data_IF_739247256258
#
_entry.id   IF_739247256258
#
_cell.length_a   1.000
_cell.length_b   1.000
_cell.length_c   1.000
_cell.angle_alpha   90.00
_cell.angle_beta   90.00
_cell.angle_gamma   90.00
#
_symmetry.space_group_name_H-M   'P 1'
#
loop_
_entity.id
_entity.type
_entity.pdbx_description
1 polymer ?
#
# COMPACT_ATOMS: atom_id res chain seq x y z
N UNK A 1 1.23 -18.59 8.41
CA UNK A 1 0.04 -18.91 7.07
C UNK A 1 0.49 -19.55 5.62
N UNK A 2 0.36 -19.59 4.92
CA UNK A 2 0.68 -20.05 3.52
C UNK A 2 -0.53 -19.79 2.86
N UNK A 3 -1.35 -17.96 3.15
CA UNK A 3 -2.63 -18.20 2.92
C UNK A 3 -3.00 -18.79 1.11
N UNK A 4 -2.15 -18.39 0.21
CA UNK A 4 -2.77 -19.58 -1.48
C UNK A 4 -2.80 -20.96 -1.49
N UNK A 5 -1.59 -21.37 0.10
CA UNK A 5 -1.85 -22.90 -0.10
C UNK A 5 -2.93 -23.54 0.85
N UNK A 6 -3.38 -22.58 1.80
CA UNK A 6 -4.65 -23.03 3.14
C UNK A 6 -6.11 -23.09 2.46
N UNK A 7 -5.73 -21.66 1.10
CA UNK A 7 -6.92 -20.77 0.37
C UNK A 7 -7.42 -22.99 -0.90
N UNK A 8 -6.29 -23.41 -1.05
CA UNK A 8 -6.19 -24.25 -2.20
C UNK A 8 -6.66 -25.46 -1.63
N UNK A 9 -6.64 -26.15 -0.53
CA UNK A 9 -7.31 -27.26 0.85
C UNK A 9 -8.01 -26.64 1.00
N UNK A 10 -8.88 -25.88 1.60
CA UNK A 10 -9.73 -25.17 1.93
C UNK A 10 -11.12 -26.05 1.52
N UNK A 11 -11.73 -26.20 2.49
CA UNK A 11 -13.38 -27.01 2.31
C UNK A 11 -14.69 -26.02 2.56
N UNK A 12 -15.21 -25.59 2.04
CA UNK A 12 -16.72 -24.98 2.53
C UNK A 12 -17.34 -26.23 2.67
N UNK A 13 -18.54 -25.58 3.78
CA UNK A 13 -18.25 -24.63 4.28
C UNK A 13 -17.30 -24.76 5.91
N UNK A 14 -16.53 -25.76 6.28
CA UNK A 14 -15.61 -25.96 7.10
C UNK A 14 -14.38 -25.30 7.29
N UNK A 15 -14.00 -24.43 6.35
CA UNK A 15 -13.30 -23.54 6.50
C UNK A 15 -13.65 -21.81 6.27
N UNK A 16 -13.06 -21.45 7.45
CA UNK A 16 -13.58 -19.95 8.23
C UNK A 16 -12.91 -19.21 6.78
N UNK A 17 -13.71 -18.39 6.25
CA UNK A 17 -13.31 -17.28 5.33
C UNK A 17 -12.40 -16.53 6.08
N UNK A 18 -11.23 -16.09 5.81
CA UNK A 18 -10.04 -15.63 5.78
C UNK A 18 -10.34 -14.03 5.85
N UNK A 19 -9.76 -13.24 6.62
CA UNK A 19 -10.30 -11.59 6.11
C UNK A 19 -8.92 -11.26 6.26
N UNK A 20 -8.52 -10.27 5.31
CA UNK A 20 -7.12 -9.49 5.19
C UNK A 20 -7.51 -7.65 5.23
N UNK A 21 -7.09 -7.25 6.34
CA UNK A 21 -7.33 -6.00 6.37
C UNK A 21 -6.16 -4.97 5.58
N UNK A 22 -6.07 -4.56 5.02
CA UNK A 22 -5.50 -3.44 4.00
C UNK A 22 -5.67 -1.49 4.78
N UNK A 23 -3.80 -1.75 5.31
CA UNK A 23 -4.14 -0.51 6.22
C UNK A 23 -3.31 0.55 5.77
N UNK A 24 -3.30 1.89 5.01
CA UNK A 24 -2.59 2.43 4.30
C UNK A 24 -2.97 3.84 4.41
N UNK A 25 -2.40 4.86 3.24
CA UNK A 25 -2.78 6.72 2.72
C UNK A 25 -4.32 6.08 1.74
N UNK A 26 -4.09 7.40 0.78
CA UNK A 26 -4.92 7.44 -0.04
C UNK A 26 -4.95 6.36 -1.21
N UNK A 27 -3.95 5.75 -1.66
CA UNK A 27 -3.34 5.06 -2.52
C UNK A 27 -4.13 3.29 -1.90
N UNK A 28 -3.98 2.92 -0.95
CA UNK A 28 -5.04 1.78 -0.42
C UNK A 28 -6.23 2.20 0.15
N UNK A 29 -6.65 3.42 0.54
CA UNK A 29 -7.98 4.27 -0.02
C UNK A 29 -8.68 3.43 -0.95
N UNK A 30 -8.23 4.24 -2.40
CA UNK A 30 -8.27 3.64 -3.86
C UNK A 30 -8.63 5.27 -4.47
N UNK A 31 -7.70 6.12 -3.84
CA UNK A 31 -8.20 7.39 -5.16
C UNK A 31 -6.74 7.80 -5.85
N UNK A 32 -7.64 8.02 -6.47
CA UNK A 32 -6.72 8.02 -8.47
C UNK A 32 -6.47 9.74 -9.02
N UNK A 33 -7.02 10.37 -9.32
CA UNK A 33 -7.35 11.66 -9.96
C UNK A 33 -6.93 12.46 -8.66
N UNK A 34 -6.04 14.02 -8.60
CA UNK A 34 -6.56 15.15 -8.12
C UNK A 34 -7.84 15.48 -8.76
N UNK A 35 -8.66 16.12 -8.13
CA UNK A 35 -9.78 17.01 -8.47
C UNK A 35 -9.41 18.89 -7.80
N UNK A 36 -9.90 19.59 -9.05
CA UNK A 36 -9.76 21.11 -8.99
C UNK A 36 -10.66 21.63 -8.18
N UNK A 37 -10.94 22.08 -7.16
CA UNK A 37 -12.01 22.56 -6.41
C UNK A 37 -11.27 23.69 -5.54
N UNK A 38 -12.77 24.35 -4.68
CA UNK A 38 -12.40 25.17 -3.37
C UNK A 38 -11.56 24.45 -2.38
N UNK A 39 -11.49 23.12 -2.11
CA UNK A 39 -10.52 22.30 -1.62
C UNK A 39 -10.07 21.10 -1.99
N UNK A 40 -9.11 20.54 -1.27
CA UNK A 40 -8.83 19.29 -2.01
C UNK A 40 -9.55 18.50 -2.19
N UNK A 41 -9.21 17.56 -3.27
CA UNK A 41 -10.24 16.43 -3.17
C UNK A 41 -9.43 15.08 -4.42
N UNK A 42 -10.25 14.06 -4.29
CA UNK A 42 -9.84 13.08 -5.08
C UNK A 42 -10.71 12.49 -5.98
N UNK A 43 -10.83 11.95 -6.73
CA UNK A 43 -11.59 11.07 -7.60
C UNK A 43 -11.50 9.51 -7.17
N UNK A 44 -12.27 8.57 -6.20
CA UNK A 44 -11.92 7.62 -5.70
C UNK A 44 -12.81 6.20 -6.73
N UNK A 45 -12.17 5.18 -6.52
CA UNK A 45 -12.44 3.86 -7.98
C UNK A 45 -12.51 2.87 -7.05
N UNK A 46 -12.78 2.21 -5.98
CA UNK A 46 -12.77 1.18 -5.00
C UNK A 46 -12.91 -0.10 -6.10
N UNK A 47 -12.90 -0.21 -7.58
CA UNK A 47 -12.81 -1.44 -8.01
C UNK A 47 -12.07 -2.11 -8.71
N UNK A 48 -11.35 -0.67 -9.07
CA UNK A 48 -9.85 -0.55 -9.22
C UNK A 48 -8.49 -0.16 -8.70
N UNK A 49 -8.89 -0.66 -7.13
CA UNK A 49 -7.89 -0.26 -6.41
C UNK A 49 -6.88 -1.43 -6.46
N UNK A 50 -6.21 -1.90 -5.72
CA UNK A 50 -5.20 -3.12 -5.20
C UNK A 50 -5.56 -4.12 -5.05
N UNK A 51 -6.36 -4.20 -3.49
CA UNK A 51 -6.84 -4.75 -2.97
C UNK A 51 -7.85 -5.94 -3.45
N UNK A 52 -9.16 -4.87 -4.34
CA UNK A 52 -9.71 -5.48 -4.60
C UNK A 52 -9.49 -6.71 -6.05
N UNK A 53 -8.18 -6.05 -6.80
CA UNK A 53 -7.79 -6.79 -7.67
C UNK A 53 -7.20 -8.13 -7.13
N UNK A 54 -6.35 -8.15 -5.58
CA UNK A 54 -6.10 -9.41 -5.00
C UNK A 54 -7.34 -10.15 -4.55
N UNK A 55 -8.35 -9.75 -4.34
CA UNK A 55 -9.15 -10.68 -4.03
C UNK A 55 -9.92 -11.23 -5.16
N UNK A 56 -9.99 -10.62 -6.29
CA UNK A 56 -10.51 -11.11 -7.81
C UNK A 56 -9.13 -12.35 -8.01
N UNK A 57 -7.72 -12.26 -7.81
CA UNK A 57 -6.99 -12.81 -7.99
C UNK A 57 -7.27 -14.25 -7.02
N UNK A 58 -7.40 -14.14 -5.63
CA UNK A 58 -7.45 -14.91 -4.25
C UNK A 58 -9.03 -16.12 -4.86
N UNK A 59 -9.40 -15.48 -5.27
CA UNK A 59 -11.28 -15.73 -5.95
C UNK A 59 -10.91 -17.04 -6.98
N UNK A 60 -9.57 -16.75 -7.84
CA UNK A 60 -9.51 -17.66 -8.70
C UNK A 60 -8.85 -18.96 -8.36
N UNK A 61 -8.29 -18.88 -6.86
CA UNK A 61 -7.58 -20.10 -6.08
C UNK A 61 -8.67 -21.10 -5.81
N UNK A 62 -9.64 -20.34 -5.12
CA UNK A 62 -10.89 -21.28 -4.50
C UNK A 62 -11.82 -20.12 -4.96
N UNK A 63 -12.84 -20.77 -5.56
CA UNK A 63 -13.98 -19.79 -5.89
C UNK A 63 -15.44 -20.22 -5.09
N UNK A 64 -15.05 -20.99 -4.00
CA UNK A 64 -15.84 -21.94 -2.89
C UNK A 64 -15.82 -20.56 -1.75
N UNK A 65 -14.53 -20.56 -1.44
CA UNK A 65 -13.96 -19.83 -0.55
C UNK A 65 -13.82 -18.08 -0.54
N UNK A 66 -14.17 -17.36 -0.94
CA UNK A 66 -14.19 -15.87 -0.70
C UNK A 66 -13.47 -15.10 0.34
N UNK A 67 -12.04 -14.68 0.01
CA UNK A 67 -11.31 -13.61 0.72
C UNK A 67 -12.27 -12.06 1.30
N UNK A 68 -12.35 -12.13 2.62
CA UNK A 68 -12.94 -11.01 2.75
C UNK A 68 -11.93 -9.76 2.94
N UNK A 69 -12.56 -8.58 2.50
CA UNK A 69 -11.57 -7.36 2.50
C UNK A 69 -12.08 -6.39 3.67
N UNK A 70 -11.18 -5.90 4.04
CA UNK A 70 -11.10 -4.82 5.04
C UNK A 70 -10.46 -3.56 4.62
N UNK A 71 -10.65 -2.57 3.73
CA UNK A 71 -10.05 -1.55 3.52
C UNK A 71 -10.53 -0.13 4.48
N UNK A 72 -9.17 -0.54 5.12
CA UNK A 72 -8.96 0.70 6.42
C UNK A 72 -7.64 1.69 5.85
N UNK A 73 -8.10 2.17 4.67
CA UNK A 73 -7.09 3.62 3.58
C UNK A 73 -7.50 4.79 4.00
N UNK A 74 -6.87 5.57 4.14
CA UNK A 74 -7.24 6.87 4.33
C UNK A 74 -6.62 8.19 3.79
N UNK A 75 -7.27 8.70 2.98
CA UNK A 75 -6.55 9.63 1.99
C UNK A 75 -5.86 10.97 2.59
N UNK A 76 -4.14 10.92 2.38
CA UNK A 76 -3.48 11.92 3.10
C UNK A 76 -2.93 11.45 4.47
N UNK A 77 -3.41 10.44 4.94
CA UNK A 77 -2.78 9.89 6.43
C UNK A 77 -1.57 9.55 6.12
N UNK A 78 -0.63 9.37 7.44
CA UNK A 78 0.55 8.73 7.02
C UNK A 78 0.86 8.01 8.73
N UNK A 79 1.86 7.14 8.35
CA UNK A 79 1.97 5.92 9.61
C UNK A 79 2.11 6.84 11.32
N UNK A 80 2.65 7.91 11.56
CA UNK A 80 2.20 8.39 12.67
C UNK A 80 0.81 8.77 13.18
N UNK A 81 -0.08 9.50 12.37
CA UNK A 81 -1.58 9.93 12.52
C UNK A 81 -1.99 8.00 12.10
N UNK A 82 -2.32 7.43 11.86
CA UNK A 82 -2.81 6.30 11.52
C UNK A 82 -2.45 5.42 12.79
N UNK A 83 -1.75 5.45 13.43
CA UNK A 83 -1.66 4.79 15.00
C UNK A 83 -2.96 5.15 15.94
N UNK A 84 -3.62 6.36 15.50
CA UNK A 84 -4.49 7.13 16.43
C UNK A 84 -5.67 5.68 15.93
N UNK A 85 -5.64 5.32 14.62
CA UNK A 85 -7.03 4.72 14.29
C UNK A 85 -6.94 3.18 14.26
N UNK A 86 -5.40 2.47 14.04
CA UNK A 86 -5.17 1.36 14.29
C UNK A 86 -5.98 0.11 15.08
N UNK A 87 -6.47 0.90 16.24
CA UNK A 87 -7.15 0.00 16.88
C UNK A 87 -9.14 -0.26 16.03
N UNK A 88 -9.48 0.84 15.85
CA UNK A 88 -10.65 0.96 15.62
C UNK A 88 -10.96 0.79 13.94
N UNK A 89 -9.80 0.41 13.77
CA UNK A 89 -9.99 0.25 11.99
C UNK A 89 -9.64 -0.88 11.30
N UNK A 90 -8.57 -1.62 11.90
CA UNK A 90 -7.96 -3.13 11.83
C UNK A 90 -7.76 -3.86 12.92
N UNK A 91 -7.61 -3.24 14.44
CA UNK A 91 -7.35 -4.48 15.41
C UNK A 91 -8.78 -5.47 15.97
N UNK A 92 -9.69 -4.43 16.71
CA UNK A 92 -10.93 -4.40 16.51
C UNK A 92 -11.39 -5.55 15.66
N UNK A 93 -11.72 -5.54 14.32
CA UNK A 93 -12.28 -6.79 13.45
C UNK A 93 -10.99 -7.87 13.24
N UNK A 94 -10.15 -8.20 14.47
CA UNK A 94 -9.54 -9.66 14.66
C UNK A 94 -9.32 -10.01 12.56
N UNK A 95 -8.75 -8.86 12.20
CA UNK A 95 -8.43 -9.90 10.33
C UNK A 95 -7.19 -11.16 10.59
N UNK A 96 -6.83 -11.81 9.76
CA UNK A 96 -5.95 -13.11 9.61
C UNK A 96 -4.63 -12.28 9.33
N UNK A 97 -4.52 -11.33 8.48
CA UNK A 97 -3.08 -10.73 7.59
C UNK A 97 -3.81 -9.06 8.07
N UNK A 98 -2.89 -8.12 8.05
CA UNK A 98 -2.67 -6.61 7.83
C UNK A 98 -1.24 -6.21 6.73
N UNK A 99 -2.12 -6.12 5.73
CA UNK A 99 -1.05 -5.42 4.59
C UNK A 99 -1.33 -3.96 5.35
N UNK A 100 0.26 -3.00 5.62
CA UNK A 100 0.36 -2.38 6.01
C UNK A 100 1.24 -1.48 4.70
N UNK A 101 0.99 -0.53 4.72
CA UNK A 101 0.65 0.34 3.32
C UNK A 101 1.17 2.16 3.79
N UNK A 102 2.17 2.64 3.87
CA UNK A 102 2.67 4.32 4.27
C UNK A 102 3.97 4.29 3.61
N UNK A 103 4.07 5.35 3.43
CA UNK A 103 5.95 6.02 2.97
C UNK A 103 5.25 7.21 2.10
N UNK A 104 4.16 7.46 1.38
CA UNK A 104 3.99 8.43 0.44
C UNK A 104 4.04 9.94 0.77
N UNK A 105 3.04 9.41 2.21
CA UNK A 105 2.77 11.17 2.89
C UNK A 105 3.67 10.90 3.98
N UNK A 106 4.52 10.08 4.35
CA UNK A 106 5.81 10.13 5.27
C UNK A 106 6.94 10.95 5.07
N UNK A 107 7.03 11.28 3.83
CA UNK A 107 8.28 12.01 3.48
C UNK A 107 8.55 13.27 3.88
N UNK A 108 7.16 13.85 4.48
CA UNK A 108 7.50 15.16 5.06
C UNK A 108 8.34 15.09 6.56
N UNK A 109 7.83 14.07 7.09
CA UNK A 109 8.71 13.87 8.32
C UNK A 109 10.16 13.45 8.35
N UNK A 110 10.54 13.29 9.59
CA UNK A 110 11.58 12.54 10.02
C UNK A 110 11.50 10.87 9.45
N UNK A 111 12.62 10.39 8.65
CA UNK A 111 12.58 8.52 8.70
C UNK A 111 12.66 7.78 10.42
N UNK A 112 13.06 8.27 11.04
CA UNK A 112 13.04 7.62 12.58
C UNK A 112 11.43 8.02 12.97
N UNK A 113 10.75 8.86 12.65
CA UNK A 113 9.24 9.04 13.13
C UNK A 113 8.28 8.05 12.20
N UNK A 114 8.67 7.84 11.14
CA UNK A 114 8.09 6.63 10.46
C UNK A 114 8.61 5.89 10.29
N UNK A 115 9.13 5.14 10.93
CA UNK A 115 10.16 3.59 11.27
C UNK A 115 9.55 3.80 12.69
N UNK A 116 9.69 4.71 13.82
CA UNK A 116 9.15 4.29 15.12
C UNK A 116 7.52 3.91 15.02
N UNK A 117 6.61 4.72 14.10
CA UNK A 117 5.29 4.62 13.95
C UNK A 117 5.35 2.69 13.23
N UNK A 118 5.81 3.14 12.09
CA UNK A 118 5.32 1.65 11.75
C UNK A 118 5.97 0.66 12.60
N UNK A 119 7.40 0.27 13.32
CA UNK A 119 7.51 -0.62 14.81
C UNK A 119 6.61 -0.52 15.55
N UNK A 120 5.49 0.63 16.00
CA UNK A 120 4.48 0.33 16.83
C UNK A 120 3.32 -0.51 16.35
N UNK A 121 2.78 -0.25 15.08
CA UNK A 121 2.02 -0.55 14.16
C UNK A 121 2.45 -1.78 14.05
N UNK A 122 3.09 -2.22 13.31
CA UNK A 122 3.69 -4.32 13.67
C UNK A 122 3.62 -4.71 14.64
N UNK A 123 4.33 -4.28 15.69
CA UNK A 123 4.43 -4.60 17.44
C UNK A 123 3.06 -4.79 17.70
N UNK A 124 1.92 -4.25 17.39
CA UNK A 124 0.39 -4.13 17.95
C UNK A 124 -0.18 -5.06 17.54
N UNK A 125 0.14 -5.36 15.81
CA UNK A 125 -0.59 -5.93 14.97
C UNK A 125 -0.19 -7.42 15.70
N UNK A 126 1.21 -7.74 15.81
CA UNK A 126 1.70 -8.86 16.31
C UNK A 126 1.13 -9.21 17.62
N UNK A 127 1.17 -8.37 18.27
CA UNK A 127 0.45 -9.00 19.72
C UNK A 127 -1.08 -9.21 19.92
N UNK A 128 -1.20 -8.85 18.58
CA UNK A 128 -3.17 -8.93 18.82
C UNK A 128 -3.15 -10.00 17.58
N UNK A 129 -2.07 -11.21 17.47
CA UNK A 129 -2.44 -12.48 16.34
C UNK A 129 -2.66 -12.05 15.16
N UNK A 130 -2.63 -11.51 14.76
CA UNK A 130 -2.49 -10.52 13.52
C UNK A 130 -1.17 -10.30 13.17
N UNK A 131 -0.98 -11.06 11.49
CA UNK A 131 0.14 -11.15 10.78
C UNK A 131 0.44 -9.94 9.88
N UNK A 132 1.14 -8.63 10.14
CA UNK A 132 1.63 -7.73 9.27
C UNK A 132 1.91 -8.15 7.87
N UNK A 133 2.11 -7.64 6.59
CA UNK A 133 2.61 -7.63 5.36
C UNK A 133 2.83 -6.08 5.54
N UNK A 134 3.98 -5.68 4.81
CA UNK A 134 4.80 -4.62 4.72
C UNK A 134 4.50 -4.54 2.91
N UNK A 135 3.81 -3.67 2.47
CA UNK A 135 3.30 -3.06 1.12
C UNK A 135 4.33 -2.06 0.90
N UNK A 136 5.75 -2.24 0.11
CA UNK A 136 5.98 -1.29 -0.06
C UNK A 136 5.63 -0.04 -1.48
N UNK A 137 5.72 1.42 -1.15
CA UNK A 137 4.87 2.41 -2.02
C UNK A 137 5.17 2.52 -3.62
N UNK A 138 4.53 2.69 -4.16
CA UNK A 138 4.45 3.11 -5.48
C UNK A 138 6.01 4.56 -5.43
N UNK A 139 6.27 4.60 -6.74
CA UNK A 139 7.45 5.90 -6.93
C UNK A 139 6.51 7.08 -6.86
N UNK A 140 7.38 7.85 -6.69
CA UNK A 140 6.50 9.59 -6.84
C UNK A 140 6.98 9.99 -8.69
N UNK A 141 6.31 11.47 -8.77
CA UNK A 141 6.34 11.85 -9.24
C UNK A 141 8.31 12.20 -10.19
N UNK A 142 8.76 11.72 -11.41
CA UNK A 142 9.84 12.10 -11.46
C UNK A 142 10.43 14.03 -12.49
N UNK A 143 9.33 14.52 -12.50
CA UNK A 143 9.04 16.12 -12.63
C UNK A 143 7.76 16.19 -12.47
N UNK A 144 7.45 17.96 -12.85
CA UNK A 144 6.10 18.48 -12.54
C UNK A 144 5.80 18.01 -14.00
N UNK A 145 4.33 17.36 -14.28
CA UNK A 145 3.84 16.93 -15.08
C UNK A 145 3.12 18.49 -16.14
N UNK A 146 2.95 18.70 -17.03
CA UNK A 146 2.00 20.16 -17.72
C UNK A 146 0.86 20.06 -16.72
N UNK A 147 0.19 18.93 -17.08
CA UNK A 147 -1.70 18.62 -16.74
C UNK A 147 -1.32 18.44 -15.48
N UNK A 148 -0.97 18.68 -14.31
CA UNK A 148 -0.60 18.66 -12.92
C UNK A 148 -1.71 19.46 -12.33
N UNK A 149 -2.50 19.25 -11.83
CA UNK A 149 -3.50 20.65 -11.43
C UNK A 149 -2.84 21.75 -10.67
N UNK A 150 -3.28 22.73 -10.97
CA UNK A 150 -2.69 24.03 -10.72
C UNK A 150 -2.20 24.56 -9.24
N UNK A 151 -2.98 23.94 -8.72
CA UNK A 151 -2.95 24.08 -6.90
C UNK A 151 -2.01 22.71 -6.27
N UNK A 152 -1.56 22.11 -7.37
CA UNK A 152 -0.36 20.65 -6.37
C UNK A 152 0.71 20.83 -7.13
N UNK A 153 1.20 21.82 -7.99
CA UNK A 153 2.35 22.05 -9.05
C UNK A 153 3.44 22.09 -8.05
N UNK A 154 2.79 23.40 -6.88
CA UNK A 154 4.08 23.28 -6.19
C UNK A 154 4.69 22.38 -5.36
N UNK A 155 3.65 21.22 -4.55
CA UNK A 155 4.12 20.15 -4.38
C UNK A 155 4.32 19.17 -5.06
N UNK A 156 3.87 18.92 -6.43
CA UNK A 156 4.58 18.36 -7.15
C UNK A 156 5.87 18.14 -7.45
N UNK A 157 5.99 19.84 -7.35
CA UNK A 157 7.66 20.08 -7.81
C UNK A 157 8.76 19.42 -6.08
N UNK A 158 8.56 19.72 -5.19
CA UNK A 158 8.37 18.88 -3.92
C UNK A 158 8.66 17.77 -3.60
N UNK A 159 8.01 17.27 -4.26
CA UNK A 159 7.84 15.72 -5.03
C UNK A 159 8.54 14.89 -5.57
N UNK A 160 9.03 15.82 -6.69
CA UNK A 160 10.11 15.17 -7.62
C UNK A 160 11.41 15.63 -7.17
N UNK A 161 11.82 16.65 -6.26
CA UNK A 161 12.81 16.95 -5.84
C UNK A 161 13.37 15.72 -4.32
N UNK A 162 12.15 15.26 -4.30
CA UNK A 162 12.40 14.22 -2.91
C UNK A 162 12.84 13.12 -3.93
N UNK A 163 11.97 12.52 -4.86
CA UNK A 163 12.31 11.32 -5.91
C UNK A 163 14.17 11.58 -6.52
N UNK A 164 14.31 12.52 -7.06
CA UNK A 164 15.55 13.40 -7.38
C UNK A 164 16.46 12.83 -6.13
N UNK A 165 16.42 13.32 -4.98
CA UNK A 165 17.63 12.98 -4.02
C UNK A 165 17.72 11.87 -3.38
N UNK A 166 17.04 10.78 -3.82
CA UNK A 166 17.12 9.38 -3.15
C UNK A 166 16.51 9.22 -1.71
N UNK A 167 15.71 10.61 -1.65
CA UNK A 167 14.94 10.40 -0.10
C UNK A 167 14.01 9.50 0.00
N UNK A 168 12.92 8.96 -0.80
CA UNK A 168 11.91 7.67 -1.04
C UNK A 168 12.90 6.78 -0.82
N UNK A 169 14.11 6.26 -1.19
CA UNK A 169 14.89 4.93 -1.36
C UNK A 169 15.12 5.17 0.23
N UNK A 170 15.68 5.66 0.39
CA UNK A 170 16.37 5.36 2.44
C UNK A 170 14.90 5.38 3.19
N UNK A 171 13.54 6.09 2.75
CA UNK A 171 12.97 5.45 3.44
C UNK A 171 12.16 3.98 3.71
N UNK A 172 12.36 3.71 2.13
CA UNK A 172 11.30 2.19 1.70
C UNK A 172 12.90 1.54 2.14
N UNK A 173 13.84 1.78 1.64
CA UNK A 173 15.34 0.75 2.85
C UNK A 173 14.61 0.84 4.20
N UNK A 174 15.00 1.74 5.27
CA UNK A 174 14.91 2.12 6.46
C UNK A 174 13.44 0.97 6.77
N UNK A 175 11.98 0.97 6.18
CA UNK A 175 10.90 0.23 6.35
C UNK A 175 11.54 -0.96 6.29
N UNK A 176 11.81 -1.60 5.17
CA UNK A 176 12.28 -3.10 4.71
C UNK A 176 13.37 -3.73 5.51
N UNK A 177 14.20 -2.97 6.43
CA UNK A 177 15.14 -3.34 7.10
C UNK A 177 14.61 -3.32 8.88
N UNK A 178 13.51 -2.77 8.79
CA UNK A 178 12.84 -3.08 9.99
C UNK A 178 11.82 -3.80 9.86
N UNK A 179 11.24 -3.95 8.96
CA UNK A 179 10.40 -5.55 8.52
C UNK A 179 11.24 -6.51 8.42
N UNK A 180 12.41 -6.68 8.38
CA UNK A 180 13.48 -7.93 8.43
C UNK A 180 13.62 -8.19 9.73
N UNK A 181 13.72 -7.18 10.63
CA UNK A 181 14.25 -6.82 11.97
C UNK A 181 12.81 -7.77 12.95
N UNK A 182 11.55 -7.05 12.41
CA UNK A 182 11.08 -7.88 13.09
C UNK A 182 10.26 -8.92 12.63
N UNK A 183 11.01 -9.73 11.58
CA UNK A 183 10.22 -10.78 10.65
C UNK A 183 9.06 -10.68 9.96
N UNK A 184 9.08 -9.56 9.49
CA UNK A 184 7.59 -9.16 9.02
C UNK A 184 7.77 -9.58 7.46
N UNK A 185 6.89 -10.05 6.50
CA UNK A 185 7.15 -10.31 5.09
C UNK A 185 6.91 -9.07 4.54
N UNK A 186 7.53 -9.08 3.46
CA UNK A 186 7.58 -7.88 2.59
C UNK A 186 7.51 -8.08 0.91
N UNK A 187 5.86 -7.55 0.57
CA UNK A 187 5.83 -7.06 -0.79
C UNK A 187 6.46 -5.95 -1.55
N UNK A 188 7.42 -6.39 -2.27
CA UNK A 188 8.28 -4.65 -2.42
C UNK A 188 7.70 -4.40 -3.97
N UNK A 189 6.53 -3.45 -3.98
CA UNK A 189 6.29 -3.19 -4.93
C UNK A 189 7.23 -2.07 -5.93
N UNK A 190 7.74 -0.86 -4.98
CA UNK A 190 8.87 -0.39 -4.89
C UNK A 190 9.76 -0.54 -5.63
N UNK A 191 10.23 -1.90 -5.53
CA UNK A 191 11.38 -2.08 -6.60
C UNK A 191 10.68 -2.81 -7.87
N UNK A 192 9.98 -3.21 -8.15
CA UNK A 192 9.07 -3.44 -9.75
C UNK A 192 9.16 -1.93 -10.10
N UNK A 193 8.49 -0.79 -9.67
CA UNK A 193 8.25 0.58 -10.13
C UNK A 193 9.91 0.60 -10.62
N UNK A 194 11.09 0.80 -9.64
CA UNK A 194 12.14 1.28 -9.47
C UNK A 194 13.11 0.43 -11.07
N UNK A 195 12.60 -1.10 -11.17
CA UNK A 195 12.65 -1.95 -12.66
C UNK A 195 11.81 -0.97 -13.70
N UNK A 196 10.89 -0.74 -13.87
CA UNK A 196 10.22 -0.44 -15.09
C UNK A 196 10.84 1.06 -14.92
N UNK A 197 10.39 1.80 -14.39
CA UNK A 197 11.66 3.11 -14.56
C UNK A 197 13.54 3.12 -15.39
N UNK A 198 13.69 2.09 -15.30
CA UNK A 198 14.93 1.50 -15.71
C UNK A 198 14.87 1.28 -16.87
N UNK A 199 13.68 0.45 -17.24
CA UNK A 199 13.17 0.35 -18.50
C UNK A 199 12.42 1.20 -19.16
N UNK A 200 12.77 2.39 -19.09
CA UNK A 200 12.19 3.67 -19.44
C UNK A 200 11.19 3.98 -19.50
N UNK A 201 9.86 3.34 -18.71
CA UNK A 201 8.75 3.61 -18.39
C UNK A 201 8.83 5.16 -17.51
N UNK A 202 8.15 5.95 -18.36
CA UNK A 202 8.12 7.48 -17.73
C UNK A 202 6.64 7.37 -16.64
N UNK A 203 7.16 7.44 -15.37
CA UNK A 203 6.85 6.86 -14.09
C UNK A 203 5.89 8.29 -13.89
N UNK A 204 6.10 9.25 -14.02
CA UNK A 204 5.45 10.69 -13.68
C UNK A 204 3.69 10.55 -14.71
N UNK A 205 4.06 10.30 -16.42
CA UNK A 205 2.88 10.01 -16.89
C UNK A 205 2.01 9.02 -16.16
N UNK A 206 2.59 8.10 -15.88
CA UNK A 206 1.55 6.61 -15.16
C UNK A 206 0.98 6.69 -13.80
N UNK A 207 1.47 7.55 -13.48
CA UNK A 207 0.44 8.40 -12.16
C UNK A 207 -1.06 9.21 -12.74
N UNK A 208 -1.93 8.96 -12.15
CA UNK A 208 -3.48 9.12 -12.04
C UNK A 208 -3.58 10.40 -11.86
N UNK A 209 -2.37 11.09 -10.83
CA UNK A 209 -2.98 12.68 -9.96
C UNK A 209 -1.05 13.68 -10.53
N UNK A 210 -0.30 12.41 -11.53
CA UNK A 210 1.10 13.17 -11.84
C UNK A 210 1.82 13.45 -10.30
N UNK A 211 1.44 12.66 -9.95
CA UNK A 211 2.48 12.77 -8.32
C UNK A 211 2.66 11.93 -7.46
N UNK A 212 1.73 11.28 -7.18
CA UNK A 212 2.23 9.79 -6.39
C UNK A 212 0.53 8.68 -6.46
N UNK A 213 0.05 9.22 -6.98
CA UNK A 213 -1.36 7.97 -7.04
C UNK A 213 -1.01 7.45 -8.07
N UNK A 214 -0.95 6.49 -8.25
CA UNK A 214 -0.86 4.99 -9.17
C UNK A 214 -1.87 5.24 -10.45
N UNK A 215 -1.44 4.92 -11.29
CA UNK A 215 -2.97 4.60 -12.50
C UNK A 215 -3.79 3.64 -12.16
N UNK A 216 -4.98 3.33 -12.63
CA UNK A 216 -5.31 2.14 -12.37
C UNK A 216 -5.23 0.94 -12.76
N UNK A 217 -4.41 1.02 -13.99
CA UNK A 217 -3.82 -0.14 -14.81
C UNK A 217 -2.79 -0.52 -13.88
N UNK A 218 -1.79 0.37 -12.94
CA UNK A 218 -0.70 -0.27 -12.79
C UNK A 218 -0.94 -0.64 -11.18
N UNK A 219 -2.17 0.22 -10.26
CA UNK A 219 -2.54 -1.06 -9.08
C UNK A 219 -2.23 -2.73 -10.02
N UNK A 220 -2.22 -2.65 -10.54
CA UNK A 220 -1.89 -4.31 -10.61
C UNK A 220 -0.40 -4.70 -9.53
N UNK A 221 0.47 -3.93 -10.20
CA UNK A 221 1.84 -4.33 -9.33
C UNK A 221 1.79 -4.50 -8.19
N UNK A 222 0.78 -3.58 -7.62
CA UNK A 222 0.62 -3.99 -6.04
C UNK A 222 -0.23 -5.61 -5.62
N UNK A 223 -1.24 -5.82 -6.25
CA UNK A 223 -1.75 -6.88 -6.73
C UNK A 223 -0.58 -8.30 -6.70
N UNK A 224 -0.19 -7.96 -7.74
CA UNK A 224 1.20 -9.12 -8.42
C UNK A 224 1.87 -9.00 -6.92
N UNK A 225 2.30 -8.89 -6.45
CA UNK A 225 3.68 -8.53 -5.54
C UNK A 225 2.89 -9.12 -3.87
N UNK A 226 1.73 -8.81 -3.78
CA UNK A 226 1.17 -8.97 -2.68
C UNK A 226 0.57 -10.60 -3.14
N UNK A 227 0.44 -10.60 -3.83
CA UNK A 227 -0.05 -12.63 -4.30
C UNK A 227 1.30 -13.20 -4.10
N UNK A 228 2.05 -13.42 -4.99
CA UNK A 228 3.64 -13.42 -4.72
C UNK A 228 3.98 -14.22 -3.39
N UNK A 229 3.62 -12.56 -2.34
CA UNK A 229 4.58 -12.48 -1.33
C UNK A 229 3.23 -13.80 -0.31
N UNK A 230 1.78 -13.57 -0.36
CA UNK A 230 0.99 -14.73 0.10
C UNK A 230 0.97 -16.06 -0.33
N UNK A 231 1.81 -16.06 -1.41
CA UNK A 231 1.79 -17.76 -1.77
C UNK A 231 3.16 -18.47 -0.74
N UNK A 232 4.15 -17.74 -0.27
CA UNK A 232 5.01 -17.70 0.46
C UNK A 232 4.55 -17.92 1.56
N UNK A 233 5.40 -18.39 3.03
CA UNK A 233 5.04 -18.07 4.29
C UNK A 233 4.77 -16.41 4.86
N UNK A 234 4.38 -16.31 5.10
CA UNK A 234 3.64 -15.11 5.96
C UNK A 234 3.60 -14.93 7.42
#
# INVERSE_FOLDING_TARGET
>A
MRLIHDLKTAVYPHTKTPVIAFFGDSVTHGAFECIQGDTAGCIFDFDAVYHERLRRMLLTVNPWLPVSIINAGVAGDNAPLALNRLERDVISHKPHICVVNFCLNDLGETVEEYTAALREIFTRLIAAEIRPVLLTPSMLNTYVHPDTIPMYRDFAAVTAAWHQSGRMDTYVDAAKALAAELGVAVADAYAKWKALEAEGMDVTANLANYINHPSRELHRIFADVLFETLNGEV
#
